data_IF_773845028354
#
_entry.id   IF_773845028354
#
_cell.length_a   1.000
_cell.length_b   1.000
_cell.length_c   1.000
_cell.angle_alpha   90.00
_cell.angle_beta   90.00
_cell.angle_gamma   90.00
#
_symmetry.space_group_name_H-M   'P 1'
#
loop_
_entity.id
_entity.type
_entity.pdbx_description
1 polymer ?
#
# COMPACT_ATOMS: atom_id res chain seq x y z
N UNK A 1 -21.46 7.80 25.78
CA UNK A 1 -20.31 8.19 25.01
C UNK A 1 -19.33 7.50 24.10
N UNK A 2 -18.86 7.64 23.78
CA UNK A 2 -17.64 7.07 22.83
C UNK A 2 -16.60 7.92 22.48
N UNK A 3 -15.59 7.69 22.02
CA UNK A 3 -14.29 8.11 21.98
C UNK A 3 -13.54 7.71 20.39
N UNK A 4 -13.67 8.20 19.38
CA UNK A 4 -12.76 8.25 18.46
C UNK A 4 -11.61 7.96 18.41
N UNK A 5 -10.45 7.62 18.00
CA UNK A 5 -8.80 7.55 18.16
C UNK A 5 -8.56 6.78 16.83
N UNK A 6 -7.69 7.35 16.02
CA UNK A 6 -6.93 6.90 14.90
C UNK A 6 -5.32 6.95 15.72
N UNK A 7 -5.09 5.68 15.68
CA UNK A 7 -4.02 5.25 16.29
C UNK A 7 -2.68 5.79 15.80
N UNK A 8 -2.68 5.93 14.15
CA UNK A 8 -1.57 6.86 13.58
C UNK A 8 -1.42 7.92 14.21
N UNK A 9 -2.52 8.76 14.47
CA UNK A 9 -1.91 10.22 14.72
C UNK A 9 -1.85 10.37 15.96
N UNK A 10 -1.71 9.78 17.17
CA UNK A 10 -1.62 9.81 18.00
C UNK A 10 -0.15 9.06 18.60
N UNK A 11 0.64 9.39 19.95
CA UNK A 11 1.77 8.49 20.54
C UNK A 11 1.36 7.67 21.08
N UNK A 12 2.00 6.30 21.50
CA UNK A 12 1.22 5.41 22.11
C UNK A 12 1.12 5.78 23.95
N UNK A 13 2.00 6.73 24.06
CA UNK A 13 1.48 7.23 25.30
C UNK A 13 0.33 8.12 25.38
N UNK A 14 0.26 9.32 24.85
CA UNK A 14 -1.44 10.08 24.47
C UNK A 14 -2.52 8.77 24.72
N UNK A 15 -2.50 7.69 24.19
CA UNK A 15 -3.67 7.21 23.78
C UNK A 15 -3.57 6.69 24.88
N UNK A 16 -2.63 6.13 25.57
CA UNK A 16 -3.06 5.03 26.73
C UNK A 16 -3.62 6.19 27.83
N UNK A 17 -2.74 7.24 28.05
CA UNK A 17 -3.71 7.99 29.04
C UNK A 17 -5.41 8.67 28.68
N UNK A 18 -4.86 8.71 27.76
CA UNK A 18 -6.30 9.24 27.24
C UNK A 18 -7.74 7.97 27.77
N UNK A 19 -7.27 6.66 27.03
CA UNK A 19 -8.05 5.61 27.24
C UNK A 19 -7.80 5.15 28.93
N UNK A 20 -7.36 5.03 29.26
CA UNK A 20 -7.31 4.96 30.98
C UNK A 20 -8.43 6.13 31.63
N UNK A 21 -8.59 7.31 31.26
CA UNK A 21 -9.02 7.85 31.96
C UNK A 21 -11.02 8.19 31.72
N UNK A 22 -10.80 7.64 30.27
CA UNK A 22 -11.91 7.06 29.58
C UNK A 22 -12.54 5.90 30.44
N UNK A 23 -11.98 5.45 30.79
CA UNK A 23 -12.25 3.34 31.22
C UNK A 23 -12.74 3.76 32.73
N UNK A 24 -12.08 5.11 33.62
CA UNK A 24 -11.80 5.50 35.20
C UNK A 24 -13.54 6.65 34.49
N UNK A 25 -13.57 7.19 34.19
CA UNK A 25 -14.86 8.22 34.04
C UNK A 25 -16.14 7.72 33.73
N UNK A 26 -15.80 7.25 32.38
CA UNK A 26 -17.39 5.91 32.02
C UNK A 26 -17.27 4.73 31.91
N UNK A 27 -17.69 4.17 32.99
CA UNK A 27 -18.41 2.73 33.11
C UNK A 27 -18.29 2.45 31.96
N UNK A 28 -19.61 2.97 31.03
CA UNK A 28 -20.69 2.69 30.37
C UNK A 28 -20.16 3.53 28.67
N UNK A 29 -18.73 3.19 27.59
CA UNK A 29 -18.44 4.06 26.22
C UNK A 29 -18.20 3.06 25.24
N UNK A 30 -17.87 3.68 24.21
CA UNK A 30 -17.36 3.14 23.01
C UNK A 30 -16.25 3.63 22.82
N UNK A 31 -15.33 2.88 22.64
CA UNK A 31 -13.95 3.37 22.42
C UNK A 31 -13.59 2.70 20.65
N UNK A 32 -13.78 3.55 19.74
CA UNK A 32 -13.35 3.34 18.11
C UNK A 32 -11.70 3.26 17.89
N UNK A 33 -10.84 2.31 17.89
CA UNK A 33 -9.88 2.46 17.17
C UNK A 33 -9.60 2.36 16.17
N UNK A 34 -8.92 3.48 15.49
CA UNK A 34 -8.69 3.28 13.87
C UNK A 34 -7.64 2.28 13.55
N UNK A 35 -6.90 2.11 12.91
CA UNK A 35 -5.45 1.77 12.19
C UNK A 35 -4.73 1.35 13.57
N UNK A 36 -5.57 0.18 14.69
CA UNK A 36 -4.92 -0.35 15.75
C UNK A 36 -4.49 -1.72 15.13
N UNK A 37 -2.79 -1.44 15.62
CA UNK A 37 -1.69 -2.57 15.36
C UNK A 37 -2.42 -3.74 16.57
N UNK A 38 -1.71 -5.31 16.65
CA UNK A 38 -2.09 -6.29 17.51
C UNK A 38 -1.44 -5.75 18.76
N UNK A 39 -0.07 -4.64 18.74
CA UNK A 39 0.72 -4.37 19.81
C UNK A 39 -0.03 -3.54 21.22
N UNK A 40 -0.64 -2.49 20.43
CA UNK A 40 -1.32 -1.42 20.37
C UNK A 40 -2.86 -1.97 20.88
N UNK A 41 -3.52 -2.97 20.64
CA UNK A 41 -4.67 -3.49 21.11
C UNK A 41 -4.60 -4.36 22.32
N UNK A 42 -3.34 -5.19 22.58
CA UNK A 42 -2.89 -5.90 23.62
C UNK A 42 -2.65 -5.08 25.05
N UNK A 43 -1.81 -3.75 24.88
CA UNK A 43 -2.07 -2.55 25.72
C UNK A 43 -2.84 -2.35 26.29
N UNK A 44 -3.73 -2.02 25.56
CA UNK A 44 -4.94 -1.56 25.60
C UNK A 44 -6.23 -2.50 26.14
N UNK A 45 -6.01 -3.99 26.18
CA UNK A 45 -6.87 -4.85 26.45
C UNK A 45 -6.06 -5.05 28.29
N UNK A 46 -5.00 -5.07 28.39
CA UNK A 46 -4.14 -4.93 29.86
C UNK A 46 -4.57 -3.61 30.01
N UNK A 47 -4.52 -2.38 29.93
CA UNK A 47 -5.14 -0.96 30.34
C UNK A 47 -6.64 -2.00 31.47
N UNK A 48 -7.62 -2.10 29.72
CA UNK A 48 -8.70 -2.41 30.72
C UNK A 48 -8.83 -3.69 31.98
N UNK A 49 -8.40 -4.52 31.99
CA UNK A 49 -8.10 -5.56 32.70
C UNK A 49 -8.05 -5.06 34.22
N UNK A 50 -7.16 -3.77 34.25
CA UNK A 50 -7.30 -3.15 35.35
C UNK A 50 -8.33 -2.03 36.12
N UNK A 51 -9.81 -2.19 35.03
CA UNK A 51 -10.45 -1.88 35.71
C UNK A 51 -11.99 -1.86 35.27
N UNK A 52 -12.51 -2.08 36.25
CA UNK A 52 -14.14 -2.54 36.18
C UNK A 52 -15.08 -2.15 35.49
N UNK A 53 -15.00 -2.11 34.16
CA UNK A 53 -15.39 -1.50 33.29
C UNK A 53 -15.95 -2.32 32.30
N UNK A 54 -17.28 -1.63 31.76
CA UNK A 54 -18.20 -2.65 31.10
C UNK A 54 -18.37 -1.86 29.22
N UNK A 55 -17.11 -1.19 29.06
CA UNK A 55 -17.02 -0.23 27.70
C UNK A 55 -16.27 -1.60 26.75
N UNK A 56 -17.29 -1.09 25.39
CA UNK A 56 -17.14 -1.35 24.38
C UNK A 56 -15.93 -1.37 23.42
N UNK A 57 -15.03 -2.56 22.97
CA UNK A 57 -14.04 -1.13 22.08
C UNK A 57 -13.96 -2.28 20.08
N UNK A 58 -14.20 -1.08 19.64
CA UNK A 58 -14.42 -1.39 17.79
C UNK A 58 -12.75 -1.07 17.46
N UNK A 59 -12.47 -2.08 16.93
CA UNK A 59 -10.99 -2.01 16.35
C UNK A 59 -11.40 -1.96 14.44
N UNK A 60 -10.79 -0.72 14.12
CA UNK A 60 -10.59 -0.71 12.61
C UNK A 60 -9.17 -1.22 12.40
N UNK A 61 -8.77 -2.06 11.36
CA UNK A 61 -7.76 -2.32 10.83
C UNK A 61 -7.47 -2.71 9.88
N UNK A 62 -6.77 -2.40 8.84
CA UNK A 62 -6.95 -2.80 7.26
C UNK A 62 -5.75 -3.96 6.85
N UNK A 63 -4.78 -4.63 8.32
CA UNK A 63 -4.30 -5.30 8.09
C UNK A 63 -4.90 -6.63 8.43
N UNK A 64 -5.06 -7.61 6.79
CA UNK A 64 -5.00 -9.04 6.84
C UNK A 64 -3.83 -10.30 7.94
N UNK A 65 -2.88 -9.61 7.77
CA UNK A 65 -2.12 -10.62 8.25
C UNK A 65 -2.02 -11.05 9.84
N UNK A 66 -2.21 -10.14 10.23
CA UNK A 66 -2.16 -10.06 12.05
C UNK A 66 -3.61 -10.52 13.06
N UNK A 67 -4.24 -11.58 12.23
CA UNK A 67 -5.60 -12.07 12.90
C UNK A 67 -5.12 -12.89 14.28
N UNK A 68 -3.94 -13.12 14.09
CA UNK A 68 -3.93 -14.17 15.34
C UNK A 68 -3.56 -12.88 16.74
N UNK A 69 -3.13 -11.65 16.43
CA UNK A 69 -2.82 -10.84 17.46
C UNK A 69 -4.60 -10.64 18.06
N UNK A 70 -5.86 -10.66 17.51
CA UNK A 70 -6.74 -10.65 17.68
C UNK A 70 -7.82 -11.85 17.96
N UNK A 71 -7.27 -12.89 18.37
CA UNK A 71 -8.01 -14.05 18.70
C UNK A 71 -9.29 -14.04 19.83
N UNK A 72 -9.16 -13.26 20.24
CA UNK A 72 -10.41 -12.49 21.85
C UNK A 72 -10.99 -11.95 21.02
N UNK A 73 -11.16 -11.63 19.98
CA UNK A 73 -12.40 -10.36 19.13
C UNK A 73 -13.23 -11.39 18.45
N UNK A 74 -14.92 -10.67 17.85
CA UNK A 74 -15.34 -10.90 17.20
C UNK A 74 -14.72 -10.69 16.05
N UNK A 75 -14.40 -11.24 15.21
CA UNK A 75 -13.90 -10.27 13.84
C UNK A 75 -14.93 -10.58 12.93
N UNK A 76 -14.89 -8.89 12.09
CA UNK A 76 -16.03 -9.01 11.56
C UNK A 76 -15.23 -8.31 9.62
N UNK A 77 -15.02 -9.23 8.91
CA UNK A 77 -14.45 -9.23 7.71
C UNK A 77 -15.48 -8.54 7.06
N UNK A 78 -14.95 -7.21 6.19
CA UNK A 78 -15.83 -6.61 5.54
C UNK A 78 -15.17 -6.66 4.01
N UNK A 79 -15.66 -7.31 2.87
CA UNK A 79 -15.76 -7.58 1.71
C UNK A 79 -14.77 -6.13 1.40
N UNK A 80 -13.30 -6.67 0.16
CA UNK A 80 -12.76 -5.48 -0.20
C UNK A 80 -12.93 -4.75 -1.24
N UNK A 81 -13.85 -4.95 -1.69
CA UNK A 81 -14.36 -4.55 -3.17
C UNK A 81 -16.21 -5.28 -3.10
N UNK A 82 -16.77 -3.91 -3.20
CA UNK A 82 -17.84 -3.43 -3.26
C UNK A 82 -18.47 -3.04 -4.05
N UNK A 83 -18.93 -3.75 -5.40
CA UNK A 83 -19.63 -3.28 -6.65
C UNK A 83 -21.06 -2.60 -6.18
N UNK A 84 -21.85 -3.59 -5.23
CA UNK A 84 -22.75 -3.05 -4.88
C UNK A 84 -22.89 -2.04 -4.09
N UNK A 85 -21.82 -1.34 -2.95
CA UNK A 85 -21.75 -0.45 -2.53
C UNK A 85 -21.64 0.94 -3.33
N UNK A 86 -21.07 0.73 -4.70
CA UNK A 86 -20.44 1.36 -5.53
C UNK A 86 -21.77 1.59 -6.42
N UNK A 87 -22.70 0.70 -6.71
CA UNK A 87 -23.96 1.07 -7.35
C UNK A 87 -24.81 1.68 -6.50
N UNK A 88 -24.93 1.46 -5.10
CA UNK A 88 -25.63 2.21 -4.68
C UNK A 88 -25.28 3.47 -4.12
N UNK A 89 -24.23 3.99 -4.49
CA UNK A 89 -23.41 5.19 -4.43
C UNK A 89 -24.09 6.15 -5.85
N UNK A 90 -24.09 5.35 -6.85
CA UNK A 90 -24.40 6.13 -8.17
C UNK A 90 -25.42 5.91 -8.47
N UNK A 91 -26.48 5.18 -7.75
CA UNK A 91 -27.97 5.09 -8.25
C UNK A 91 -28.56 6.22 -7.63
N UNK A 92 -28.20 6.72 -6.62
CA UNK A 92 -28.76 8.31 -6.04
C UNK A 92 -28.55 9.09 -7.28
N UNK A 93 -27.61 9.31 -8.17
CA UNK A 93 -27.71 10.16 -8.87
C UNK A 93 -27.53 9.61 -10.53
N UNK A 94 -28.07 8.57 -10.72
CA UNK A 94 -27.99 8.17 -11.84
C UNK A 94 -28.70 8.92 -13.35
N UNK A 95 -30.01 10.14 -13.26
CA UNK A 95 -30.54 11.02 -13.95
C UNK A 95 -29.30 12.09 -13.86
N UNK A 96 -28.25 12.47 -13.23
CA UNK A 96 -27.49 12.84 -13.38
C UNK A 96 -25.86 12.48 -14.25
N UNK A 97 -25.32 11.26 -13.99
CA UNK A 97 -24.71 10.93 -14.40
C UNK A 97 -24.88 9.82 -15.54
N UNK A 98 -25.75 9.53 -15.96
CA UNK A 98 -26.09 9.31 -17.35
C UNK A 98 -25.61 7.84 -17.45
N UNK A 99 -24.90 7.82 -18.71
CA UNK A 99 -23.49 6.89 -19.51
C UNK A 99 -22.28 6.93 -18.60
N UNK A 100 -22.48 7.55 -17.90
CA UNK A 100 -20.85 7.93 -16.85
C UNK A 100 -20.60 6.88 -16.11
N UNK A 101 -21.71 6.47 -16.09
CA UNK A 101 -21.69 5.24 -14.11
C UNK A 101 -21.26 4.25 -14.81
N UNK A 102 -20.74 3.44 -16.10
CA UNK A 102 -20.03 2.45 -16.27
C UNK A 102 -18.70 2.43 -16.37
N UNK A 103 -18.18 4.45 -16.77
CA UNK A 103 -16.74 4.16 -16.51
C UNK A 103 -16.41 5.06 -15.89
N UNK A 104 -17.11 5.10 -14.30
CA UNK A 104 -16.99 5.36 -13.02
C UNK A 104 -16.97 4.31 -12.31
N UNK A 105 -17.68 3.09 -12.68
CA UNK A 105 -17.65 1.63 -12.03
C UNK A 105 -16.57 0.98 -11.97
N UNK A 106 -16.18 0.99 -13.44
CA UNK A 106 -14.98 0.52 -14.39
C UNK A 106 -13.64 0.77 -13.55
N UNK A 107 -13.75 2.16 -13.22
CA UNK A 107 -12.69 2.79 -13.02
C UNK A 107 -12.92 2.50 -11.29
N UNK A 108 -13.65 2.52 -10.54
CA UNK A 108 -14.18 2.49 -9.36
C UNK A 108 -13.29 1.27 -8.74
N UNK A 109 -13.32 0.13 -9.71
CA UNK A 109 -13.43 -1.29 -9.22
C UNK A 109 -13.52 -1.66 -8.17
N UNK A 110 -14.63 -1.69 -8.08
CA UNK A 110 -15.14 -1.66 -5.96
C UNK A 110 -14.99 -0.94 -5.34
N UNK A 111 -14.39 0.13 -5.57
CA UNK A 111 -13.55 1.02 -3.82
C UNK A 111 -14.69 2.65 -4.05
N UNK A 112 -15.15 2.49 -2.80
CA UNK A 112 -16.90 3.47 -2.94
C UNK A 112 -15.77 5.25 -3.05
N UNK A 113 -14.40 5.40 -2.15
CA UNK A 113 -14.10 6.67 -2.22
C UNK A 113 -13.39 7.14 -3.57
N UNK A 114 -13.30 6.14 -4.46
CA UNK A 114 -12.86 6.44 -6.01
C UNK A 114 -13.83 6.60 -6.53
N UNK A 115 -15.74 6.14 -6.33
CA UNK A 115 -16.71 6.25 -6.91
C UNK A 115 -16.99 7.86 -6.60
N UNK A 116 -16.82 8.22 -5.10
CA UNK A 116 -17.18 9.32 -5.25
C UNK A 116 -16.70 10.89 -5.53
N UNK A 117 -15.63 10.21 -5.30
CA UNK A 117 -14.21 11.81 -5.98
C UNK A 117 -14.71 11.70 -7.85
N UNK A 118 -14.59 10.36 -8.34
CA UNK A 118 -15.05 10.36 -9.74
C UNK A 118 -16.96 11.20 -10.17
N UNK A 119 -17.50 10.88 -8.86
CA UNK A 119 -18.72 11.12 -9.38
C UNK A 119 -19.23 12.83 -9.21
N UNK A 120 -18.08 13.42 -8.04
CA UNK A 120 -18.10 14.87 -8.04
C UNK A 120 -16.84 15.47 -9.36
N UNK A 121 -16.51 14.93 -10.34
CA UNK A 121 -15.62 15.80 -11.48
C UNK A 121 -16.97 15.06 -12.08
N UNK A 122 -17.40 14.51 -12.35
CA UNK A 122 -18.32 14.29 -13.45
C UNK A 122 -19.35 15.04 -13.32
N UNK A 123 -20.14 15.91 -12.08
CA UNK A 123 -20.91 16.77 -11.76
C UNK A 123 -20.20 18.14 -12.71
N UNK A 124 -19.21 18.53 -12.10
CA UNK A 124 -18.46 19.49 -13.00
C UNK A 124 -18.23 19.81 -14.37
N UNK A 125 -17.91 18.43 -15.02
CA UNK A 125 -17.38 18.67 -16.62
C UNK A 125 -18.39 17.36 -17.23
N UNK A 126 -18.99 18.09 -18.40
CA UNK A 126 -19.77 16.73 -18.69
C UNK A 126 -18.95 16.46 -20.19
N UNK A 127 -18.01 16.83 -20.38
CA UNK A 127 -16.95 16.55 -21.22
C UNK A 127 -16.41 14.95 -20.91
N UNK A 128 -16.12 14.50 -20.27
CA UNK A 128 -15.91 13.31 -19.43
C UNK A 128 -16.30 12.20 -19.84
N UNK A 129 -17.95 12.39 -20.64
CA UNK A 129 -18.31 11.05 -21.12
C UNK A 129 -17.45 9.93 -22.25
N UNK A 130 -16.29 10.07 -23.21
CA UNK A 130 -15.56 9.15 -23.31
C UNK A 130 -14.32 9.44 -23.05
N UNK A 131 -13.52 9.84 -22.22
CA UNK A 131 -12.39 9.80 -21.38
C UNK A 131 -11.50 8.62 -21.29
N UNK A 132 -10.64 8.33 -22.20
CA UNK A 132 -9.78 6.91 -21.88
C UNK A 132 -9.32 6.97 -20.41
N UNK A 133 -8.86 6.39 -19.43
CA UNK A 133 -7.83 6.22 -18.36
C UNK A 133 -6.93 6.81 -17.99
N UNK A 134 -6.60 7.53 -18.83
CA UNK A 134 -5.35 8.49 -18.86
C UNK A 134 -6.21 10.26 -18.92
N UNK A 135 -7.15 10.38 -19.40
CA UNK A 135 -7.91 11.57 -19.77
C UNK A 135 -8.44 11.79 -18.13
N UNK A 136 -8.92 10.62 -17.92
CA UNK A 136 -9.81 10.85 -16.43
C UNK A 136 -8.82 10.99 -15.41
N UNK A 137 -7.70 10.37 -15.13
CA UNK A 137 -6.65 10.89 -14.60
C UNK A 137 -5.71 11.94 -14.60
N UNK A 138 -5.84 12.17 -15.40
CA UNK A 138 -4.87 13.92 -15.84
C UNK A 138 -5.96 14.77 -15.36
N UNK A 139 -7.51 14.76 -15.61
CA UNK A 139 -8.43 15.29 -15.06
C UNK A 139 -9.00 15.86 -13.34
N UNK A 140 -8.71 14.19 -13.19
CA UNK A 140 -8.68 14.15 -11.63
C UNK A 140 -7.56 14.62 -11.02
N UNK A 141 -6.15 14.50 -11.27
CA UNK A 141 -4.93 14.97 -10.97
C UNK A 141 -4.68 16.63 -11.21
N UNK A 142 -5.58 17.36 -12.18
CA UNK A 142 -5.91 18.59 -12.60
C UNK A 142 -4.48 18.78 -13.43
N UNK A 143 -3.91 17.83 -14.14
CA UNK A 143 -2.36 17.90 -14.49
C UNK A 143 -2.37 17.10 -15.77
N UNK A 144 -1.24 17.69 -16.39
CA UNK A 144 -1.49 16.92 -18.03
C UNK A 144 -0.18 15.88 -17.82
N UNK A 145 -0.55 14.81 -18.41
CA UNK A 145 1.12 13.52 -18.56
C UNK A 145 2.64 13.56 -18.67
N UNK A 146 2.48 15.04 -19.39
CA UNK A 146 3.66 14.77 -19.33
C UNK A 146 4.66 16.27 -19.14
N UNK A 147 3.49 16.67 -17.60
CA UNK A 147 4.66 17.60 -16.89
C UNK A 147 5.07 17.45 -15.45
N UNK A 148 5.68 17.89 -14.58
CA UNK A 148 6.58 17.23 -13.79
C UNK A 148 5.74 17.04 -12.24
N UNK A 149 4.35 17.92 -12.21
CA UNK A 149 3.15 17.25 -11.17
C UNK A 149 2.97 15.89 -11.52
N UNK A 150 3.05 15.51 -12.87
CA UNK A 150 2.07 14.07 -12.76
C UNK A 150 3.47 12.96 -12.48
N UNK A 151 4.58 13.14 -12.63
CA UNK A 151 5.92 12.70 -11.87
C UNK A 151 6.12 12.97 -10.36
N UNK A 152 5.45 13.76 -9.60
CA UNK A 152 5.16 13.46 -8.36
C UNK A 152 3.77 13.03 -7.67
N UNK A 153 2.82 12.73 -8.48
CA UNK A 153 1.89 11.83 -8.60
C UNK A 153 2.17 10.27 -8.31
N UNK A 154 3.11 10.11 -9.12
CA UNK A 154 3.75 9.14 -9.55
C UNK A 154 4.74 8.28 -8.75
N UNK A 155 5.10 9.13 -8.07
CA UNK A 155 6.29 8.77 -7.15
C UNK A 155 5.96 9.07 -6.01
N UNK A 156 5.05 9.73 -6.00
CA UNK A 156 3.85 9.75 -3.65
C UNK A 156 3.63 8.30 -3.85
N UNK A 157 2.88 7.67 -5.33
CA UNK A 157 1.73 6.41 -5.14
C UNK A 157 2.92 5.45 -5.00
N UNK A 158 4.08 5.12 -4.89
CA UNK A 158 5.06 4.23 -4.85
C UNK A 158 5.15 3.95 -3.28
N UNK A 159 4.75 4.85 -2.51
CA UNK A 159 4.94 4.10 -0.84
C UNK A 159 2.99 4.92 -0.22
N UNK A 160 2.86 4.01 0.50
CA UNK A 160 2.06 3.74 1.22
C UNK A 160 1.85 4.95 1.87
N UNK A 161 2.57 5.26 3.18
CA UNK A 161 3.00 6.58 3.56
C UNK A 161 4.35 7.10 3.31
N UNK A 162 4.36 8.29 3.06
CA UNK A 162 5.79 9.16 2.80
C UNK A 162 5.91 10.28 3.55
N UNK A 163 6.68 10.52 4.60
CA UNK A 163 7.03 11.28 5.78
C UNK A 163 7.74 12.55 4.56
N UNK A 164 6.62 13.88 5.26
CA UNK A 164 7.35 15.21 4.20
C UNK A 164 7.15 16.12 5.58
N UNK A 165 7.03 16.20 6.84
CA UNK A 165 6.91 17.24 7.51
C UNK A 165 7.73 17.11 8.62
N UNK A 166 8.47 17.99 9.58
CA UNK A 166 9.90 18.03 10.50
C UNK A 166 10.86 16.46 10.16
N UNK A 167 10.96 15.92 11.25
CA UNK A 167 12.22 15.03 11.43
C UNK A 167 11.90 13.71 10.24
N UNK A 168 10.34 13.86 9.52
CA UNK A 168 10.49 12.87 8.59
C UNK A 168 10.63 13.56 7.35
N UNK A 169 10.76 14.74 7.05
CA UNK A 169 11.10 15.62 6.11
C UNK A 169 12.23 14.94 4.83
N UNK A 170 13.07 14.10 5.38
CA UNK A 170 14.35 13.64 4.72
C UNK A 170 13.83 12.18 3.96
N UNK A 171 12.62 11.81 3.93
CA UNK A 171 12.18 10.90 3.45
C UNK A 171 11.40 11.34 2.42
N UNK A 172 10.82 12.53 2.36
CA UNK A 172 10.37 13.40 0.76
C UNK A 172 11.62 13.65 -0.47
N UNK A 173 12.41 14.48 0.90
CA UNK A 173 13.47 15.25 0.00
C UNK A 173 14.53 13.68 -0.56
N UNK A 174 14.39 12.43 -0.25
CA UNK A 174 14.92 11.19 -0.55
C UNK A 174 14.45 11.30 -2.15
N UNK A 175 13.83 10.77 -2.14
CA UNK A 175 12.48 10.86 -2.80
C UNK A 175 12.77 11.56 -4.03
N UNK A 176 11.72 12.93 -3.96
CA UNK A 176 12.14 13.86 -4.92
C UNK A 176 13.57 14.40 -5.40
N UNK A 177 14.56 13.98 -4.64
CA UNK A 177 15.74 14.21 -5.40
C UNK A 177 16.46 13.10 -6.30
N UNK A 178 15.81 12.19 -5.98
CA UNK A 178 16.27 10.74 -6.75
C UNK A 178 15.90 10.64 -8.32
N UNK A 179 16.62 11.03 -9.41
CA UNK A 179 15.92 10.40 -10.50
C UNK A 179 15.84 9.58 -11.10
N UNK A 180 16.13 8.50 -10.84
CA UNK A 180 15.87 6.87 -10.41
C UNK A 180 14.49 7.40 -10.50
N UNK A 181 13.76 7.84 -9.44
CA UNK A 181 12.61 7.60 -8.97
C UNK A 181 11.86 8.73 -9.80
N UNK A 182 11.59 10.01 -9.78
CA UNK A 182 11.27 11.22 -10.31
C UNK A 182 11.60 11.41 -12.06
N UNK A 183 11.90 10.06 -12.52
CA UNK A 183 11.90 10.56 -14.15
C UNK A 183 10.78 9.42 -14.74
N UNK A 184 10.27 9.82 -16.11
CA UNK A 184 9.21 10.08 -16.60
C UNK A 184 9.35 10.27 -18.27
N UNK A 185 9.55 9.07 -18.83
CA UNK A 185 9.65 9.23 -20.21
C UNK A 185 10.60 10.36 -20.57
N UNK A 186 12.20 10.51 -20.41
CA UNK A 186 13.11 10.81 -20.02
C UNK A 186 12.97 12.52 -19.26
N UNK A 187 11.93 12.62 -18.93
CA UNK A 187 12.04 13.88 -18.19
C UNK A 187 11.75 13.76 -16.90
N UNK A 188 12.42 14.61 -15.92
CA UNK A 188 13.04 14.65 -14.86
C UNK A 188 12.40 15.75 -14.11
N UNK A 189 11.77 15.34 -12.37
CA UNK A 189 11.32 16.29 -11.81
C UNK A 189 11.94 16.45 -10.42
N UNK A 190 13.19 17.09 -10.07
CA UNK A 190 13.81 16.43 -8.85
C UNK A 190 14.08 17.48 -8.34
N UNK A 191 13.09 18.33 -8.26
CA UNK A 191 12.91 19.05 -7.06
C UNK A 191 11.79 19.21 -6.14
N UNK A 192 12.09 19.67 -4.86
CA UNK A 192 11.71 19.44 -3.75
C UNK A 192 10.25 20.14 -3.45
N UNK A 193 10.73 21.61 -4.25
CA UNK A 193 9.42 22.47 -4.17
C UNK A 193 8.29 21.92 -5.27
N UNK A 194 9.01 22.00 -6.07
CA UNK A 194 7.63 20.95 -6.91
C UNK A 194 6.45 20.09 -6.54
N UNK A 195 7.35 19.04 -5.66
CA UNK A 195 6.85 18.40 -4.49
C UNK A 195 5.36 18.97 -3.80
N UNK A 196 5.99 20.07 -2.59
CA UNK A 196 5.63 20.58 -1.56
C UNK A 196 4.30 21.18 -2.41
N UNK A 197 4.51 22.08 -3.29
CA UNK A 197 3.22 22.51 -4.15
C UNK A 197 2.45 21.77 -4.59
N UNK A 198 2.84 20.77 -4.69
CA UNK A 198 1.53 19.72 -5.40
C UNK A 198 1.27 18.49 -4.56
N UNK A 199 2.02 18.30 -3.54
CA UNK A 199 1.34 18.10 -1.91
C UNK A 199 0.20 18.74 -1.21
N UNK A 200 -0.20 19.77 -1.43
CA UNK A 200 -0.94 20.76 -1.23
C UNK A 200 -1.64 21.06 -1.64
N UNK A 201 -2.13 20.94 -3.04
CA UNK A 201 -2.97 20.64 -3.88
C UNK A 201 -3.87 19.99 -4.24
N UNK A 202 -2.81 18.21 -3.96
CA UNK A 202 -3.36 16.95 -3.85
C UNK A 202 -4.62 16.47 -2.22
N UNK A 203 -3.78 17.22 -1.57
CA UNK A 203 -4.34 16.64 0.01
C UNK A 203 -5.61 18.27 0.02
N UNK A 204 -5.49 19.53 -0.67
CA UNK A 204 -7.28 20.27 -0.80
C UNK A 204 -8.07 19.16 -1.83
N UNK A 205 -7.60 18.47 -2.60
CA UNK A 205 -8.14 17.73 -3.69
C UNK A 205 -9.22 16.65 -3.12
N UNK A 206 -8.60 15.77 -1.81
CA UNK A 206 -8.91 14.83 -1.19
C UNK A 206 -7.92 13.42 -2.17
N UNK A 207 -7.54 13.86 -2.84
CA UNK A 207 -6.95 12.71 -3.44
C UNK A 207 -4.91 12.31 -2.57
N UNK A 208 -4.80 13.10 -2.16
CA UNK A 208 -3.57 12.52 -0.69
C UNK A 208 -4.38 12.37 0.53
N UNK A 209 -3.99 11.61 1.36
CA UNK A 209 -4.16 11.51 3.13
C UNK A 209 -3.31 11.58 3.31
N UNK A 210 -3.35 12.96 4.62
CA UNK A 210 -2.44 13.49 5.29
C UNK A 210 -2.52 12.04 6.93
N UNK A 211 -1.26 11.41 7.45
CA UNK A 211 -1.40 11.16 8.87
C UNK A 211 -0.25 11.34 9.01
N UNK A 212 -0.65 12.43 10.61
CA UNK A 212 0.54 13.10 11.45
C UNK A 212 1.69 13.44 10.17
N UNK A 213 2.66 13.19 10.01
CA UNK A 213 3.99 14.00 9.23
C UNK A 213 4.18 13.80 8.13
N UNK A 214 2.97 12.87 7.52
CA UNK A 214 3.06 11.76 6.57
C UNK A 214 2.57 12.18 5.14
N UNK A 215 2.14 11.79 4.40
CA UNK A 215 0.62 11.77 3.27
C UNK A 215 0.98 10.27 2.60
N UNK A 216 -0.28 9.78 2.13
CA UNK A 216 -0.48 8.95 1.05
C UNK A 216 -1.44 9.40 -0.01
N UNK A 217 -0.77 8.43 -0.94
CA UNK A 217 -1.97 8.78 -1.98
C UNK A 217 -3.27 7.91 -1.84
N UNK A 218 -4.55 8.17 -1.68
CA UNK A 218 -5.47 7.62 -1.77
C UNK A 218 -6.65 8.12 -3.05
N UNK A 219 -7.88 7.40 -3.72
CA UNK A 219 -7.75 5.91 -3.63
C UNK A 219 -7.08 5.21 -4.13
N UNK A 220 -6.67 3.58 -3.82
CA UNK A 220 -6.06 2.98 -4.16
C UNK A 220 -5.67 2.61 -5.63
N UNK A 221 -7.28 2.37 -6.13
CA UNK A 221 -7.59 2.16 -7.54
C UNK A 221 -6.45 3.38 -8.73
N UNK A 222 -6.31 4.45 -7.86
CA UNK A 222 -5.67 5.59 -8.34
C UNK A 222 -3.81 5.68 -8.84
N UNK A 223 -3.58 4.87 -6.84
CA UNK A 223 -2.48 4.64 -6.59
C UNK A 223 -2.17 3.66 -8.06
N UNK A 224 -2.54 2.48 -7.79
CA UNK A 224 -2.20 1.66 -8.89
C UNK A 224 -2.11 2.14 -10.29
N UNK A 225 -2.89 2.28 -10.79
CA UNK A 225 -2.67 3.24 -12.22
C UNK A 225 -1.87 4.10 -12.15
N UNK A 226 -1.27 5.15 -11.20
CA UNK A 226 -0.08 5.76 -11.42
C UNK A 226 1.49 4.78 -11.11
N UNK A 227 1.30 3.72 -10.62
CA UNK A 227 2.68 3.22 -10.47
C UNK A 227 2.56 1.82 -11.42
N UNK A 228 1.40 1.56 -12.54
CA UNK A 228 1.45 0.93 -13.46
C UNK A 228 2.20 2.09 -15.02
N UNK A 229 1.63 3.27 -14.50
CA UNK A 229 2.43 4.07 -15.54
C UNK A 229 3.70 4.45 -15.23
N UNK A 230 4.41 4.26 -13.97
CA UNK A 230 5.57 4.52 -13.76
C UNK A 230 6.41 3.71 -14.09
N UNK A 231 5.83 2.28 -13.98
CA UNK A 231 6.33 0.83 -14.36
C UNK A 231 6.76 1.00 -16.33
N UNK A 232 5.78 1.49 -16.63
CA UNK A 232 5.72 1.10 -17.85
C UNK A 232 6.75 1.44 -18.42
N UNK A 233 7.95 2.65 -17.95
CA UNK A 233 9.16 3.15 -18.52
C UNK A 233 10.44 2.57 -17.97
N UNK A 234 9.93 1.75 -17.44
CA UNK A 234 11.28 1.10 -16.53
C UNK A 234 11.84 -0.19 -17.32
N UNK A 235 13.28 0.20 -17.37
CA UNK A 235 13.63 -1.17 -17.39
C UNK A 235 13.93 -2.12 -16.60
N UNK A 236 14.47 -3.40 -16.61
CA UNK A 236 14.84 -4.06 -15.62
C UNK A 236 15.92 -3.25 -14.28
N UNK A 237 16.93 -2.69 -15.68
CA UNK A 237 18.06 -2.28 -15.43
C UNK A 237 17.69 -0.98 -14.50
N UNK A 238 17.28 -0.06 -14.84
CA UNK A 238 16.20 1.60 -13.75
C UNK A 238 15.51 0.72 -12.65
N UNK A 239 15.18 -0.50 -12.46
CA UNK A 239 14.18 -0.79 -11.30
C UNK A 239 15.49 -1.29 -9.99
N UNK A 240 16.30 -2.53 -11.23
CA UNK A 240 17.86 -2.15 -10.24
C UNK A 240 17.89 -0.87 -9.31
N UNK A 241 18.42 -0.13 -10.43
CA UNK A 241 18.70 1.39 -9.83
C UNK A 241 17.97 2.10 -8.97
N UNK A 242 16.99 1.96 -8.89
CA UNK A 242 15.60 2.27 -7.95
C UNK A 242 15.86 1.60 -6.40
N UNK A 243 15.77 0.30 -6.74
CA UNK A 243 15.90 -0.73 -5.22
C UNK A 243 17.44 -0.08 -5.02
N UNK A 244 18.89 0.01 -5.05
CA UNK A 244 20.15 0.61 -4.97
C UNK A 244 19.69 2.06 -3.97
N UNK A 245 18.83 2.86 -4.82
CA UNK A 245 18.30 4.06 -4.45
C UNK A 245 18.14 4.03 -2.87
N UNK A 246 16.40 3.27 -3.15
CA UNK A 246 16.19 2.63 -1.01
C UNK A 246 17.10 2.27 -0.78
N UNK A 247 17.79 1.77 -0.96
CA UNK A 247 18.62 0.68 0.50
C UNK A 247 19.82 1.62 0.38
N UNK A 248 20.58 2.71 -0.21
CA UNK A 248 21.43 3.60 0.30
C UNK A 248 20.69 5.17 1.22
N UNK A 249 19.50 4.70 0.92
CA UNK A 249 19.39 5.80 2.07
C UNK A 249 19.22 6.06 3.43
N UNK A 250 19.51 7.25 4.26
CA UNK A 250 19.40 7.42 5.63
C UNK A 250 18.22 6.80 6.16
N UNK A 251 16.89 6.90 5.21
CA UNK A 251 15.47 6.43 5.90
C UNK A 251 15.31 5.06 5.12
N UNK A 252 16.09 4.27 4.58
CA UNK A 252 15.70 2.98 4.29
C UNK A 252 14.97 2.20 4.31
N UNK A 253 15.02 2.01 5.66
CA UNK A 253 14.52 0.82 6.81
C UNK A 253 12.61 1.46 6.81
N UNK A 254 12.14 3.10 6.86
CA UNK A 254 10.78 3.27 6.48
C UNK A 254 10.73 2.90 5.15
N UNK A 255 11.46 3.95 4.21
CA UNK A 255 11.20 3.61 2.87
C UNK A 255 10.58 2.19 2.12
N UNK A 256 11.56 1.30 2.70
CA UNK A 256 11.37 0.09 2.29
C UNK A 256 9.97 -0.56 2.71
N UNK A 257 9.59 -0.18 4.10
CA UNK A 257 8.54 -1.08 4.30
C UNK A 257 7.03 0.22 4.05
N UNK A 258 7.61 1.16 3.89
CA UNK A 258 6.27 1.93 2.82
C UNK A 258 5.92 1.26 1.19
N UNK A 259 7.31 1.25 0.72
CA UNK A 259 6.68 0.45 -0.30
C UNK A 259 6.34 -0.79 -0.40
N UNK A 260 6.52 -1.54 0.49
CA UNK A 260 6.35 -2.93 0.55
C UNK A 260 4.84 -2.99 0.87
N UNK A 261 4.76 -2.20 2.06
CA UNK A 261 3.15 -2.22 2.23
C UNK A 261 1.95 -1.45 0.83
N UNK A 262 2.83 -0.58 0.30
CA UNK A 262 1.62 -0.47 -0.97
C UNK A 262 1.67 -1.27 -1.67
N UNK A 263 2.06 -2.41 -2.20
CA UNK A 263 1.85 -3.87 -2.71
C UNK A 263 1.42 -4.16 -2.16
N UNK A 264 1.06 -4.52 -0.55
CA UNK A 264 0.27 -5.48 0.21
C UNK A 264 -1.20 -5.01 0.25
N UNK A 265 -1.15 -3.51 0.67
CA UNK A 265 -2.43 -3.17 -0.01
C UNK A 265 -3.32 -3.07 -1.06
N UNK A 266 -2.28 -3.40 -2.48
CA UNK A 266 -2.76 -3.42 -3.42
C UNK A 266 -3.06 -5.28 -4.18
N UNK A 267 -3.19 -6.00 -2.77
CA UNK A 267 -3.28 -7.52 -3.27
C UNK A 267 -4.26 -8.08 -3.30
N UNK A 268 -5.42 -6.87 -3.11
CA UNK A 268 -7.17 -7.36 -3.62
C UNK A 268 -7.83 -7.19 -5.05
N UNK A 269 -6.41 -6.24 -5.59
CA UNK A 269 -6.80 -5.79 -7.36
C UNK A 269 -6.24 -6.55 -8.03
N UNK A 270 -7.63 -7.09 -9.36
CA UNK A 270 -6.24 -7.81 -10.33
C UNK A 270 -5.91 -7.26 -11.22
N UNK A 271 -5.42 -5.35 -11.39
CA UNK A 271 -4.38 -4.92 -12.31
C UNK A 271 -3.11 -5.10 -11.35
N UNK A 272 -3.31 -5.10 -10.32
CA UNK A 272 -2.20 -5.32 -9.00
C UNK A 272 -1.58 -6.72 -9.52
N UNK A 273 -2.36 -8.09 -9.11
CA UNK A 273 -1.86 -9.15 -9.32
C UNK A 273 -0.90 -9.01 -11.24
N UNK A 274 -1.85 -8.47 -12.12
CA UNK A 274 -0.78 -8.48 -13.66
C UNK A 274 0.29 -7.79 -13.64
N UNK A 275 0.44 -6.53 -12.56
CA UNK A 275 1.60 -5.50 -12.43
C UNK A 275 2.86 -6.92 -11.43
N UNK A 276 2.49 -7.15 -10.34
CA UNK A 276 3.41 -8.59 -10.09
C UNK A 276 3.88 -9.59 -11.28
N UNK A 277 3.04 -10.13 -11.56
CA UNK A 277 2.90 -10.98 -12.57
C UNK A 277 4.06 -10.58 -13.77
N UNK A 278 4.08 -9.43 -14.35
CA UNK A 278 4.85 -8.67 -15.27
C UNK A 278 6.01 -8.53 -14.21
N UNK A 279 5.96 -7.42 -13.31
CA UNK A 279 7.65 -7.46 -12.75
C UNK A 279 8.17 -8.22 -12.27
N UNK A 280 7.71 -9.65 -12.40
CA UNK A 280 8.91 -11.34 -12.20
C UNK A 280 8.71 -11.95 -12.98
N UNK A 281 8.53 -11.25 -14.25
CA UNK A 281 8.19 -11.79 -15.64
C UNK A 281 9.90 -12.89 -16.04
N UNK A 282 10.07 -13.15 -17.17
CA UNK A 282 11.28 -13.66 -17.46
C UNK A 282 12.81 -12.95 -17.43
N UNK A 283 12.16 -11.56 -17.95
CA UNK A 283 13.28 -10.77 -17.71
C UNK A 283 13.61 -9.85 -16.49
N UNK A 284 13.06 -10.08 -15.74
CA UNK A 284 12.46 -9.55 -14.14
C UNK A 284 14.14 -9.09 -13.36
N UNK A 285 13.97 -8.32 -12.97
CA UNK A 285 15.12 -7.65 -12.11
C UNK A 285 15.43 -8.42 -10.91
N UNK A 286 14.49 -9.37 -10.52
CA UNK A 286 14.34 -10.09 -9.27
C UNK A 286 14.67 -11.61 -9.64
N UNK A 287 15.32 -11.79 -10.84
CA UNK A 287 16.15 -12.94 -11.11
C UNK A 287 17.34 -12.95 -11.01
N UNK A 288 17.98 -12.28 -9.93
CA UNK A 288 18.96 -12.47 -9.41
C UNK A 288 18.85 -12.74 -7.94
N UNK A 289 19.64 -14.05 -7.57
CA UNK A 289 19.63 -14.20 -5.93
C UNK A 289 19.98 -13.22 -5.42
N UNK A 290 21.37 -12.33 -5.49
CA UNK A 290 21.24 -11.00 -5.24
C UNK A 290 20.41 -10.28 -4.59
N UNK A 291 19.85 -9.83 -5.78
CA UNK A 291 18.58 -8.64 -5.53
C UNK A 291 17.50 -9.21 -4.28
N UNK A 292 17.25 -10.74 -4.73
CA UNK A 292 16.15 -11.30 -3.63
C UNK A 292 16.94 -11.08 -2.47
N UNK A 293 18.27 -11.72 -2.19
CA UNK A 293 18.72 -11.67 -0.57
C UNK A 293 18.77 -10.67 0.32
N UNK A 294 18.76 -9.28 -0.89
CA UNK A 294 18.63 -7.98 -0.63
C UNK A 294 17.99 -7.71 0.52
N UNK A 295 18.17 -6.67 1.67
CA UNK A 295 17.19 -6.09 2.69
C UNK A 295 15.66 -5.72 1.74
N UNK A 296 15.49 -5.09 0.75
CA UNK A 296 14.49 -4.56 -0.13
C UNK A 296 14.04 -5.67 -1.03
N UNK A 297 14.44 -6.57 -1.23
CA UNK A 297 14.29 -7.77 -2.33
C UNK A 297 13.53 -8.76 -1.72
N UNK A 298 13.98 -8.73 -0.36
CA UNK A 298 13.30 -10.05 0.43
C UNK A 298 12.16 -10.07 0.81
N UNK A 299 11.96 -8.58 1.62
CA UNK A 299 10.55 -7.93 2.25
C UNK A 299 9.74 -7.55 0.46
N UNK A 300 10.32 -7.29 -0.43
CA UNK A 300 9.00 -7.25 -1.20
C UNK A 300 8.58 -8.34 -1.77
N UNK A 301 9.41 -9.52 -1.60
CA UNK A 301 8.95 -10.80 -1.99
C UNK A 301 7.66 -11.41 -0.99
N UNK A 302 8.00 -10.57 0.45
CA UNK A 302 6.90 -11.03 1.46
C UNK A 302 5.61 -10.33 1.25
N UNK A 303 5.57 -9.51 0.32
CA UNK A 303 4.66 -8.18 -0.28
C UNK A 303 4.06 -9.19 -1.53
N UNK A 304 4.81 -9.19 -2.08
CA UNK A 304 4.37 -9.93 -3.80
C UNK A 304 3.55 -11.26 -3.23
N UNK A 305 3.74 -12.39 -2.39
CA UNK A 305 3.27 -13.37 -2.52
C UNK A 305 1.69 -13.37 -1.82
N UNK A 306 1.56 -11.73 -1.22
CA UNK A 306 0.19 -11.68 -1.10
C UNK A 306 -0.59 -11.43 -1.80
N UNK A 307 0.14 -10.61 -3.24
CA UNK A 307 -0.65 -10.17 -4.52
C UNK A 307 -0.73 -11.22 -5.52
N UNK A 308 0.53 -11.95 -5.75
CA UNK A 308 0.26 -13.56 -6.72
C UNK A 308 1.38 -14.26 -6.03
N UNK A 309 1.06 -15.13 -5.47
CA UNK A 309 2.08 -16.44 -5.02
C UNK A 309 1.90 -17.12 -6.31
N UNK A 310 1.65 -17.43 -7.07
CA UNK A 310 1.77 -18.28 -8.39
C UNK A 310 3.06 -17.38 -9.09
N UNK A 311 2.69 -16.31 -9.70
CA UNK A 311 4.17 -15.76 -9.75
C UNK A 311 5.38 -15.44 -8.97
N UNK A 312 5.70 -15.47 -7.76
CA UNK A 312 6.32 -15.55 -6.61
C UNK A 312 7.29 -17.33 -6.96
N UNK A 313 6.30 -18.00 -6.92
CA UNK A 313 6.94 -19.41 -6.79
C UNK A 313 7.83 -19.60 -7.82
N UNK A 314 6.55 -19.15 -9.07
CA UNK A 314 7.44 -19.83 -10.48
C UNK A 314 9.06 -18.85 -10.60
N UNK A 315 8.92 -17.81 -9.92
CA UNK A 315 10.29 -16.78 -9.82
C UNK A 315 11.36 -17.67 -9.19
N UNK A 316 11.07 -17.74 -7.63
CA UNK A 316 12.11 -18.92 -6.90
C UNK A 316 12.58 -20.09 -7.00
N UNK A 317 11.56 -21.11 -7.63
CA UNK A 317 11.87 -22.21 -8.42
C UNK A 317 13.04 -21.98 -9.32
N UNK A 318 12.74 -20.55 -10.39
CA UNK A 318 13.94 -20.69 -11.52
C UNK A 318 15.00 -20.44 -10.75
N UNK A 319 15.15 -19.52 -10.07
CA UNK A 319 16.42 -18.51 -8.90
C UNK A 319 16.82 -19.87 -8.36
N UNK A 320 16.01 -20.23 -7.13
CA UNK A 320 16.58 -21.22 -5.99
C UNK A 320 16.69 -22.78 -6.55
N UNK A 321 15.51 -23.33 -7.30
CA UNK A 321 15.56 -24.62 -7.64
C UNK A 321 16.37 -25.74 -7.68
N UNK A 322 17.51 -24.91 -8.50
CA UNK A 322 19.07 -25.41 -9.42
C UNK A 322 20.03 -24.65 -8.49
N UNK A 323 20.02 -24.26 -7.84
CA UNK A 323 21.24 -23.78 -6.73
C UNK A 323 21.74 -25.21 -5.57
N UNK A 324 23.14 -25.16 -5.72
CA UNK A 324 24.17 -25.91 -4.63
C UNK A 324 23.35 -25.48 -3.22
N UNK A 325 23.54 -26.75 -2.49
CA UNK A 325 23.73 -26.36 -1.14
C UNK A 325 24.41 -25.39 -0.50
N UNK A 326 25.73 -25.22 -1.23
CA UNK A 326 26.92 -24.40 -1.02
C UNK A 326 26.25 -23.04 -1.15
N UNK A 327 25.83 -22.63 -2.28
CA UNK A 327 25.40 -21.20 -2.87
C UNK A 327 23.84 -20.99 -1.82
N UNK A 328 23.24 -21.80 -1.35
CA UNK A 328 21.80 -21.56 -0.82
C UNK A 328 22.45 -21.22 0.53
N UNK A 329 23.32 -21.39 1.28
CA UNK A 329 23.97 -21.55 2.99
C UNK A 329 24.47 -19.87 2.37
N UNK A 330 24.80 -19.41 1.80
CA UNK A 330 25.29 -17.86 1.17
C UNK A 330 24.27 -17.19 1.74
N UNK A 331 23.15 -17.28 1.12
CA UNK A 331 22.33 -16.20 1.32
C UNK A 331 22.09 -16.02 3.18
N UNK A 332 22.04 -14.82 3.62
CA UNK A 332 22.46 -14.70 4.39
C UNK A 332 21.19 -12.86 4.78
N UNK A 333 21.46 -12.37 4.06
CA UNK A 333 20.86 -10.51 4.52
C UNK A 333 18.83 -11.19 4.34
N UNK A 334 18.50 -11.49 3.37
CA UNK A 334 17.18 -11.99 3.34
C UNK A 334 16.40 -13.18 3.62
N UNK A 335 17.51 -14.21 4.20
CA UNK A 335 17.07 -15.61 4.42
C UNK A 335 15.93 -16.01 5.07
N UNK A 336 16.00 -15.18 6.73
CA UNK A 336 14.04 -14.84 7.26
C UNK A 336 13.09 -14.50 6.36
N UNK A 337 13.33 -13.45 5.57
CA UNK A 337 12.12 -13.20 4.21
C UNK A 337 11.88 -14.25 3.19
N UNK A 338 12.81 -14.53 2.71
CA UNK A 338 12.99 -15.78 1.95
C UNK A 338 12.17 -16.79 2.49
N UNK A 339 12.43 -17.45 3.85
CA UNK A 339 11.99 -18.07 4.62
C UNK A 339 10.14 -18.15 4.36
N UNK A 340 10.10 -17.22 4.79
CA UNK A 340 8.75 -16.46 5.82
C UNK A 340 7.90 -16.62 4.03
N UNK A 341 8.38 -15.97 3.47
CA UNK A 341 7.85 -16.38 1.40
C UNK A 341 7.32 -17.67 0.91
N UNK A 342 8.47 -18.70 1.39
CA UNK A 342 8.43 -19.94 1.25
C UNK A 342 6.93 -20.59 1.69
N UNK A 343 6.93 -20.03 3.29
CA UNK A 343 5.91 -20.41 4.29
C UNK A 343 4.72 -20.40 3.72
N UNK A 344 4.30 -19.00 3.16
CA UNK A 344 3.39 -18.34 2.98
C UNK A 344 3.07 -19.35 1.20
N UNK A 345 3.82 -19.71 0.67
CA UNK A 345 3.56 -20.45 -0.43
C UNK A 345 2.80 -21.88 -0.35
N UNK A 346 3.36 -22.25 1.11
CA UNK A 346 2.54 -23.59 1.49
C UNK A 346 1.20 -23.23 2.08
N UNK A 347 1.11 -22.12 1.69
CA UNK A 347 -0.51 -21.75 2.26
C UNK A 347 -1.42 -22.11 0.99
N UNK A 348 -1.15 -21.89 0.02
CA UNK A 348 -2.24 -21.25 -0.96
C UNK A 348 -1.91 -22.89 -1.77
N UNK A 349 -2.95 -23.83 -2.45
CA UNK A 349 -3.11 -24.79 -3.13
C UNK A 349 -2.36 -25.33 -3.89
N UNK A 350 -2.06 -23.96 -5.23
CA UNK A 350 -1.90 -23.61 -6.42
C UNK A 350 -0.29 -23.62 -6.41
N UNK A 351 0.85 -23.31 -5.12
CA UNK A 351 2.17 -23.37 -4.87
C UNK A 351 2.41 -23.93 -3.59
N UNK A 352 1.62 -25.00 -3.10
CA UNK A 352 1.72 -25.64 -2.07
C UNK A 352 3.52 -26.62 -2.62
N UNK A 353 3.28 -27.36 -3.44
CA UNK A 353 4.28 -28.51 -3.85
C UNK A 353 5.88 -27.76 -4.28
N UNK A 354 6.15 -26.74 -4.68
CA UNK A 354 7.18 -25.70 -5.37
C UNK A 354 7.66 -25.12 -4.19
N UNK A 355 6.58 -24.81 -3.03
CA UNK A 355 6.96 -24.18 -1.61
C UNK A 355 7.57 -24.96 -0.88
N UNK A 356 6.98 -26.31 -0.78
CA UNK A 356 7.20 -27.40 0.23
C UNK A 356 8.70 -27.91 -0.26
N UNK A 357 9.14 -27.87 -1.16
CA UNK A 357 10.17 -28.39 -2.25
C UNK A 357 11.13 -27.46 -1.77
N UNK A 358 10.77 -26.34 -2.43
CA UNK A 358 12.20 -25.13 -1.86
C UNK A 358 12.31 -25.31 -0.30
N UNK A 359 11.34 -25.43 0.62
CA UNK A 359 11.81 -24.85 1.67
C UNK A 359 12.60 -25.98 2.47
N UNK A 360 12.53 -27.33 1.56
CA UNK A 360 12.92 -28.62 2.16
C UNK A 360 14.51 -27.99 1.86
N UNK A 361 15.21 -27.56 0.62
CA UNK A 361 16.50 -27.26 0.24
C UNK A 361 17.26 -26.09 1.13
N UNK A 362 16.22 -25.29 1.55
CA UNK A 362 16.84 -24.28 2.87
C UNK A 362 16.94 -24.59 3.97
N UNK A 363 16.67 -25.81 4.80
CA UNK A 363 16.13 -26.82 5.93
C UNK A 363 17.56 -27.59 5.84
#
# INVERSE_FOLDING_TARGET
HYLYCDCNTCTHYQLYEKIKYLFKEYKESILVLDNCDGDVYYEIKRIRSGFNASNKIIIINNDLNNRSSFNSCNIIEMEKESEDVVDKILERFSELLGSKIETIKRFACGNPLMAELLKERFKEDASLENLCDDALVSKLLGVDKEIPERIVAQSLSLFDFLGYKEERRGELETVALSKEITCYDGKISNDVSIFDKQIAKYLEKGILEEKGRSVGMRPIPLAIYLIEEWLLYRTPEKLKEFIEVIQKAPQRNILTNSFCRRFELMGYNYKARDMVNQLLGDNSPFADAEVIDSELGSRLFCSFVNVNPVAVSRLYTKVFGNMSKEDLLKIETGRRNIVWTLEKLCFAEETFESGASLMLQFA
#
